data_IF_225006544796
#
_entry.id   IF_225006544796
#
_cell.length_a   1.000
_cell.length_b   1.000
_cell.length_c   1.000
_cell.angle_alpha   90.00
_cell.angle_beta   90.00
_cell.angle_gamma   90.00
#
_symmetry.space_group_name_H-M   'P 1'
#
loop_
_entity.id
_entity.type
_entity.pdbx_description
1 polymer ?
#
# COMPACT_ATOMS: atom_id res chain seq x y z
N UNK A 1 43.13 5.42 58.80
CA UNK A 1 42.39 6.28 58.13
C UNK A 1 42.12 5.50 56.84
N UNK A 2 40.62 5.35 56.15
CA UNK A 2 40.33 4.05 55.88
C UNK A 2 40.42 4.91 54.50
N UNK A 3 40.60 4.40 53.08
CA UNK A 3 40.73 4.62 52.13
C UNK A 3 39.53 3.64 51.06
N UNK A 4 38.73 4.49 50.15
CA UNK A 4 37.58 3.75 49.76
C UNK A 4 37.96 2.81 48.06
N UNK A 5 37.16 2.06 47.42
CA UNK A 5 37.88 1.30 46.55
C UNK A 5 37.42 1.81 45.23
N UNK A 6 37.89 2.18 44.24
CA UNK A 6 37.89 2.10 42.75
C UNK A 6 37.12 1.68 42.01
N UNK A 7 36.23 2.21 41.21
CA UNK A 7 34.88 1.87 40.56
C UNK A 7 35.72 1.03 39.31
N UNK A 8 35.04 -0.01 38.52
CA UNK A 8 34.79 -1.00 37.32
C UNK A 8 35.66 0.26 36.42
N UNK A 9 37.03 -0.26 35.95
CA UNK A 9 37.61 -0.38 34.55
C UNK A 9 36.59 -0.24 33.48
N UNK A 10 37.18 0.70 32.51
CA UNK A 10 36.66 0.55 31.65
C UNK A 10 36.83 -0.38 30.75
N UNK A 11 36.22 -0.96 30.26
CA UNK A 11 36.22 -2.66 29.45
C UNK A 11 36.47 -1.74 27.69
N UNK A 12 37.41 -2.53 27.31
CA UNK A 12 38.20 -2.25 25.84
C UNK A 12 36.93 -2.25 24.71
N UNK A 13 36.66 -1.05 23.85
CA UNK A 13 35.88 -1.09 22.59
C UNK A 13 35.42 -2.40 22.10
N UNK A 14 36.35 -3.36 22.25
CA UNK A 14 36.16 -4.34 21.38
C UNK A 14 35.58 -5.58 22.35
N UNK A 15 35.84 -4.99 23.75
CA UNK A 15 34.84 -6.27 24.80
C UNK A 15 33.20 -6.19 24.62
N UNK A 16 33.34 -4.46 24.39
CA UNK A 16 31.64 -3.87 24.63
C UNK A 16 31.09 -4.68 23.34
N UNK A 17 31.74 -4.23 21.90
CA UNK A 17 31.08 -4.95 20.65
C UNK A 17 30.82 -6.31 20.93
N UNK A 18 31.33 -7.10 21.45
CA UNK A 18 31.27 -8.47 22.17
C UNK A 18 30.09 -9.05 22.62
N UNK A 19 30.48 -8.36 23.85
CA UNK A 19 28.98 -8.55 25.02
C UNK A 19 27.75 -8.13 24.40
N UNK A 20 27.58 -7.19 23.21
CA UNK A 20 26.40 -6.07 23.12
C UNK A 20 26.14 -7.35 21.59
N UNK A 21 26.74 -8.08 21.07
CA UNK A 21 26.63 -9.05 20.43
C UNK A 21 26.04 -10.62 20.89
N UNK A 22 26.52 -10.74 21.98
CA UNK A 22 26.51 -11.76 22.87
C UNK A 22 25.31 -11.97 23.52
N UNK A 23 24.70 -10.60 24.35
CA UNK A 23 23.18 -10.03 25.02
C UNK A 23 22.48 -10.10 23.50
N UNK A 24 22.63 -9.61 22.25
CA UNK A 24 21.79 -9.76 21.24
C UNK A 24 21.12 -11.47 20.76
N UNK A 25 22.53 -12.22 20.87
CA UNK A 25 22.50 -13.46 20.77
C UNK A 25 21.18 -14.25 21.69
N UNK A 26 21.44 -13.85 22.80
CA UNK A 26 21.11 -14.77 24.62
C UNK A 26 19.33 -14.02 24.29
N UNK A 27 19.41 -13.11 23.82
CA UNK A 27 17.89 -12.47 23.59
C UNK A 27 17.24 -12.64 22.60
N UNK A 28 17.81 -13.39 21.53
CA UNK A 28 17.16 -14.86 20.10
C UNK A 28 16.96 -15.54 20.52
N UNK A 29 16.88 -16.12 21.95
CA UNK A 29 16.19 -17.04 22.40
C UNK A 29 14.87 -17.16 23.03
N UNK A 30 13.68 -16.66 22.40
CA UNK A 30 12.37 -17.25 21.98
C UNK A 30 12.67 -18.35 20.54
N UNK A 31 12.22 -19.44 20.83
CA UNK A 31 12.69 -20.76 19.33
C UNK A 31 11.65 -19.70 18.17
N UNK A 32 12.23 -19.00 17.90
CA UNK A 32 11.65 -18.13 16.10
C UNK A 32 11.85 -19.51 15.73
N UNK A 33 10.42 -20.56 15.13
CA UNK A 33 9.97 -21.53 14.11
C UNK A 33 10.96 -21.42 13.19
N UNK A 34 12.03 -21.94 12.36
CA UNK A 34 12.21 -21.48 10.82
C UNK A 34 11.37 -20.75 10.30
N UNK A 35 11.59 -19.60 9.96
CA UNK A 35 10.95 -18.48 9.06
C UNK A 35 10.25 -19.72 8.10
N UNK A 36 9.10 -20.03 7.57
CA UNK A 36 8.29 -20.78 7.09
C UNK A 36 8.75 -19.58 5.75
N UNK A 37 9.28 -20.54 4.88
CA UNK A 37 9.80 -19.48 3.69
C UNK A 37 8.04 -19.03 2.47
N UNK A 38 7.82 -18.85 2.53
CA UNK A 38 6.42 -18.32 1.22
C UNK A 38 7.03 -19.14 0.08
N UNK A 39 6.32 -20.33 -0.26
CA UNK A 39 6.61 -21.15 -1.30
C UNK A 39 5.58 -20.67 -2.66
N UNK A 40 6.48 -20.96 -3.97
CA UNK A 40 5.18 -20.78 -4.83
C UNK A 40 4.19 -21.97 -4.59
N UNK A 41 3.10 -21.27 -5.04
CA UNK A 41 1.71 -21.43 -4.89
C UNK A 41 1.49 -22.68 -6.53
N UNK A 42 1.03 -24.01 -6.69
CA UNK A 42 0.32 -24.36 -7.84
C UNK A 42 -0.41 -23.56 -8.81
N UNK A 43 -0.64 -23.62 -9.91
CA UNK A 43 -1.43 -22.79 -10.50
C UNK A 43 -1.97 -23.68 -11.61
N UNK A 44 -2.90 -24.61 -10.99
CA UNK A 44 -3.80 -25.88 -11.61
C UNK A 44 -5.21 -25.56 -11.09
N UNK A 45 -5.75 -24.05 -10.52
CA UNK A 45 -7.36 -23.47 -10.49
C UNK A 45 -6.68 -22.28 -9.34
N UNK A 46 -8.25 -21.56 -9.52
CA UNK A 46 -8.28 -20.31 -8.30
C UNK A 46 -7.49 -20.94 -7.02
N UNK A 47 -6.38 -19.17 -6.98
CA UNK A 47 -5.83 -19.76 -5.89
C UNK A 47 -6.60 -19.09 -4.18
N UNK A 48 -6.66 -19.40 -3.21
CA UNK A 48 -7.40 -18.16 -2.24
C UNK A 48 -6.95 -16.60 -2.28
N UNK A 49 -8.30 -16.00 -2.03
CA UNK A 49 -8.08 -14.62 -1.66
C UNK A 49 -7.07 -14.37 -0.02
N UNK A 50 -5.92 -13.74 -0.42
CA UNK A 50 -5.40 -12.59 1.15
C UNK A 50 -6.56 -12.41 2.38
N UNK A 51 -6.35 -12.17 3.41
CA UNK A 51 -6.94 -11.84 4.18
C UNK A 51 -7.51 -10.24 4.11
N UNK A 52 -6.96 -9.58 3.71
CA UNK A 52 -6.69 -7.99 3.08
C UNK A 52 -7.77 -8.05 1.41
N UNK A 53 -7.76 -9.02 0.85
CA UNK A 53 -8.41 -9.05 -0.44
C UNK A 53 -9.69 -9.70 -0.05
N UNK A 54 -9.95 -10.55 1.08
CA UNK A 54 -11.17 -11.51 1.44
C UNK A 54 -12.23 -10.25 1.96
N UNK A 55 -11.22 -9.28 2.53
CA UNK A 55 -12.47 -8.16 3.32
C UNK A 55 -12.87 -7.06 2.12
N UNK A 56 -12.32 -6.91 1.32
CA UNK A 56 -12.83 -5.85 0.16
C UNK A 56 -13.32 -6.67 -0.89
N UNK A 57 -13.23 -7.90 -1.26
CA UNK A 57 -14.36 -8.76 -2.11
C UNK A 57 -15.58 -8.95 -1.33
N UNK A 58 -15.86 -8.74 0.22
CA UNK A 58 -17.27 -8.95 0.77
C UNK A 58 -17.48 -7.93 0.76
N UNK A 59 -16.92 -5.93 0.59
CA UNK A 59 -17.18 -5.11 0.62
C UNK A 59 -17.91 -4.68 -0.68
N UNK A 60 -16.98 -5.20 -1.87
CA UNK A 60 -17.58 -5.39 -2.90
C UNK A 60 -18.64 -6.05 -3.74
N UNK A 61 -19.20 -6.93 -2.93
CA UNK A 61 -20.40 -7.54 -2.39
C UNK A 61 -21.73 -7.30 -2.18
N UNK A 62 -21.18 -6.99 -1.25
CA UNK A 62 -21.93 -5.68 -0.51
C UNK A 62 -22.86 -4.55 -1.02
N UNK A 63 -22.20 -3.99 -1.67
CA UNK A 63 -22.31 -2.89 -2.57
C UNK A 63 -21.67 -2.91 -3.99
N UNK A 64 -22.27 -3.85 -5.08
CA UNK A 64 -21.75 -3.83 -6.35
C UNK A 64 -22.29 -3.23 -7.19
N UNK A 65 -20.91 -2.28 -7.73
CA UNK A 65 -21.16 -1.54 -8.89
C UNK A 65 -20.84 0.32 -8.07
N UNK A 66 -19.92 0.26 -7.00
CA UNK A 66 -19.29 1.30 -6.48
C UNK A 66 -17.99 1.37 -6.73
N UNK A 67 -17.33 2.76 -6.78
CA UNK A 67 -16.12 3.21 -6.98
C UNK A 67 -15.38 3.55 -5.89
N UNK A 68 -15.79 2.70 -4.68
CA UNK A 68 -15.10 3.49 -3.19
C UNK A 68 -13.73 2.68 -3.04
N UNK A 69 -13.39 1.27 -3.91
CA UNK A 69 -12.29 1.49 -3.74
C UNK A 69 -11.59 1.54 -5.44
N UNK A 70 -11.62 2.14 -6.23
CA UNK A 70 -11.09 2.98 -7.23
C UNK A 70 -9.92 3.90 -6.82
N UNK A 71 -8.31 3.86 -7.24
CA UNK A 71 -7.91 3.99 -6.71
C UNK A 71 -6.79 4.71 -7.96
N UNK A 72 -6.90 5.73 -8.75
CA UNK A 72 -6.20 6.72 -9.56
C UNK A 72 -4.67 7.32 -9.20
N UNK A 73 -3.59 6.83 -10.00
CA UNK A 73 -2.15 7.67 -9.64
C UNK A 73 -2.32 7.91 -11.08
N UNK A 74 -1.88 9.17 -10.65
CA UNK A 74 -1.11 10.43 -11.67
C UNK A 74 0.08 10.52 -11.71
N UNK A 75 0.85 10.51 -12.84
CA UNK A 75 2.33 11.15 -13.08
C UNK A 75 2.53 12.20 -14.15
N UNK A 76 2.66 13.68 -14.17
CA UNK A 76 3.45 14.36 -15.47
C UNK A 76 4.56 13.71 -15.89
N UNK A 77 4.55 13.38 -17.24
CA UNK A 77 6.03 13.53 -17.99
C UNK A 77 5.91 14.32 -18.94
N UNK A 78 7.42 15.23 -18.39
CA UNK A 78 7.71 16.34 -19.29
C UNK A 78 8.76 16.02 -19.98
N UNK A 79 8.91 16.29 -21.62
CA UNK A 79 9.47 16.37 -22.82
C UNK A 79 8.70 15.26 -23.68
N UNK A 80 9.51 14.82 -24.67
CA UNK A 80 9.19 13.81 -25.89
C UNK A 80 8.51 12.67 -25.00
N UNK A 81 8.08 12.16 -25.66
CA UNK A 81 7.57 10.61 -25.20
C UNK A 81 7.60 9.51 -26.00
N UNK A 82 7.81 8.30 -26.02
CA UNK A 82 7.78 7.53 -26.61
C UNK A 82 6.90 6.87 -26.24
N UNK A 83 5.39 7.01 -27.16
CA UNK A 83 4.21 6.33 -26.65
C UNK A 83 4.10 5.03 -27.02
N UNK A 84 5.20 4.32 -28.10
CA UNK A 84 5.09 2.82 -28.25
C UNK A 84 5.82 2.19 -26.62
N UNK A 85 6.51 2.46 -26.77
CA UNK A 85 7.94 2.14 -25.53
C UNK A 85 6.92 1.84 -24.39
N UNK A 86 6.58 3.24 -23.85
CA UNK A 86 5.16 3.08 -22.74
C UNK A 86 4.54 2.09 -22.71
N UNK A 87 4.00 1.52 -23.92
CA UNK A 87 2.68 0.77 -24.35
C UNK A 87 3.14 -0.95 -23.50
N UNK A 88 4.63 -0.99 -24.25
CA UNK A 88 5.48 -2.26 -24.12
C UNK A 88 5.56 -2.34 -22.75
N UNK A 89 6.11 -1.08 -21.72
CA UNK A 89 6.64 -1.03 -20.25
C UNK A 89 5.35 -1.27 -19.35
N UNK A 90 3.97 -0.85 -19.94
CA UNK A 90 3.16 -1.55 -19.63
C UNK A 90 2.72 -2.85 -19.46
N UNK A 91 2.69 -3.36 -20.19
CA UNK A 91 2.28 -4.54 -20.64
C UNK A 91 3.35 -5.70 -20.11
N UNK A 92 5.04 -5.25 -19.87
CA UNK A 92 5.73 -5.92 -19.44
C UNK A 92 5.31 -6.02 -17.86
N UNK A 93 4.83 -4.57 -17.12
CA UNK A 93 4.64 -4.71 -16.14
C UNK A 93 3.80 -5.41 -15.39
N UNK A 94 2.65 -5.99 -16.49
CA UNK A 94 1.31 -6.88 -16.41
C UNK A 94 1.80 -8.14 -16.76
N UNK A 95 2.36 -8.57 -17.48
CA UNK A 95 3.09 -9.78 -17.67
C UNK A 95 4.34 -10.28 -16.07
N UNK A 96 4.54 -9.53 -15.67
CA UNK A 96 5.80 -9.42 -14.60
C UNK A 96 4.74 -9.93 -13.29
N UNK A 97 3.68 -9.44 -13.26
CA UNK A 97 3.15 -8.87 -11.90
C UNK A 97 1.50 -9.88 -12.23
N UNK A 98 1.72 -11.03 -11.98
CA UNK A 98 0.50 -11.93 -11.61
C UNK A 98 -1.03 -10.94 -11.19
N UNK A 99 -1.02 -10.22 -9.56
CA UNK A 99 -1.60 -9.71 -9.18
C UNK A 99 -2.81 -8.80 -10.06
N UNK A 100 -2.14 -7.63 -11.13
CA UNK A 100 -2.36 -7.30 -11.87
C UNK A 100 -3.16 -7.05 -13.30
N UNK A 101 -3.04 -8.86 -13.16
CA UNK A 101 -3.99 -9.71 -14.18
C UNK A 101 -4.79 -10.34 -13.73
N UNK A 102 -5.40 -10.56 -12.44
CA UNK A 102 -5.81 -11.30 -11.23
C UNK A 102 -7.18 -11.22 -11.74
N UNK A 103 -8.23 -12.09 -11.85
CA UNK A 103 -9.41 -12.02 -11.92
C UNK A 103 -10.12 -12.73 -10.69
N UNK A 104 -11.06 -11.93 -9.69
CA UNK A 104 -11.72 -12.20 -8.73
C UNK A 104 -13.04 -12.50 -8.88
N UNK A 105 -12.93 -13.88 -8.58
CA UNK A 105 -14.43 -14.87 -8.65
C UNK A 105 -14.60 -15.61 -7.34
N UNK A 106 -15.73 -16.11 -7.48
CA UNK A 106 -16.66 -16.90 -6.65
C UNK A 106 -16.26 -18.27 -7.41
N UNK A 107 -16.07 -19.45 -6.91
CA UNK A 107 -16.07 -20.65 -7.04
C UNK A 107 -16.10 -21.88 -6.30
N UNK A 108 -17.76 -22.17 -6.82
CA UNK A 108 -18.21 -23.21 -5.43
C UNK A 108 -18.39 -22.56 -4.11
N UNK A 109 -18.92 -21.35 -4.37
CA UNK A 109 -19.34 -20.41 -2.93
C UNK A 109 -18.04 -19.93 -2.38
N UNK A 110 -17.08 -20.34 -2.72
CA UNK A 110 -15.34 -20.08 -2.22
C UNK A 110 -15.07 -18.88 -3.19
N UNK A 111 -14.85 -17.95 -2.52
CA UNK A 111 -14.34 -16.75 -3.27
C UNK A 111 -12.31 -16.60 -3.17
N UNK A 112 -12.25 -16.21 -4.89
CA UNK A 112 -10.55 -16.50 -5.05
C UNK A 112 -10.26 -16.17 -6.29
N UNK A 113 -9.33 -15.98 -6.46
CA UNK A 113 -8.08 -15.50 -7.57
C UNK A 113 -7.67 -16.11 -8.80
N UNK A 114 -8.10 -15.49 -9.91
CA UNK A 114 -7.22 -16.52 -10.95
C UNK A 114 -6.30 -15.65 -11.85
N UNK A 115 -5.15 -15.80 -11.75
CA UNK A 115 -4.34 -14.86 -12.70
C UNK A 115 -4.57 -15.27 -13.97
N UNK A 116 -4.34 -14.63 -15.01
CA UNK A 116 -4.79 -14.65 -16.09
C UNK A 116 -3.41 -14.83 -17.19
N UNK A 117 -3.40 -15.70 -18.53
CA UNK A 117 -2.19 -15.27 -19.08
C UNK A 117 -1.71 -14.24 -19.39
N UNK A 118 -0.51 -13.35 -19.34
CA UNK A 118 -0.25 -11.87 -19.85
C UNK A 118 -1.48 -11.72 -21.09
N UNK A 119 -1.15 -10.34 -21.05
CA UNK A 119 -1.98 -10.00 -22.10
C UNK A 119 -1.52 -7.95 -22.42
N UNK A 120 -2.31 -7.82 -23.23
CA UNK A 120 -2.17 -6.23 -23.01
C UNK A 120 -3.24 -5.78 -22.29
N UNK A 121 -2.71 -4.36 -21.98
CA UNK A 121 -3.05 -3.76 -21.01
C UNK A 121 -4.31 -2.79 -21.86
N UNK A 122 -5.54 -2.48 -21.00
CA UNK A 122 -6.21 -1.60 -21.51
C UNK A 122 -5.71 0.02 -21.57
N UNK A 123 -5.57 0.64 -22.32
CA UNK A 123 -4.82 1.85 -22.53
C UNK A 123 -5.17 2.53 -23.04
N UNK A 124 -5.92 3.69 -22.96
CA UNK A 124 -6.15 4.67 -24.12
C UNK A 124 -5.17 5.97 -23.95
N UNK A 125 -5.40 6.45 -25.55
CA UNK A 125 -4.71 7.96 -25.29
C UNK A 125 -5.66 8.97 -25.64
N UNK A 126 -5.54 10.36 -24.66
CA UNK A 126 -6.82 10.70 -24.43
C UNK A 126 -5.64 12.76 -24.83
N UNK A 127 -6.33 12.61 -26.02
CA UNK A 127 -5.72 14.24 -26.39
C UNK A 127 -6.58 15.39 -26.07
N UNK A 128 -6.10 16.26 -25.40
CA UNK A 128 -6.65 17.48 -24.35
C UNK A 128 -5.99 18.50 -25.64
N UNK A 129 -4.95 18.42 -26.19
CA UNK A 129 -3.79 19.64 -26.70
C UNK A 129 -4.03 20.57 -25.79
N UNK A 130 -3.62 21.90 -26.26
CA UNK A 130 -3.07 23.03 -25.61
C UNK A 130 -4.11 23.70 -25.39
N UNK A 131 -4.77 23.33 -24.35
CA UNK A 131 -5.80 25.30 -23.93
C UNK A 131 -5.60 25.74 -22.99
N UNK A 132 -5.26 27.26 -22.42
CA UNK A 132 -4.97 27.95 -21.47
C UNK A 132 -4.89 27.15 -20.46
N UNK A 133 -3.58 26.73 -19.74
CA UNK A 133 -3.02 26.38 -18.50
C UNK A 133 -4.10 25.82 -17.25
N UNK A 134 -5.07 26.52 -17.65
CA UNK A 134 -6.25 26.64 -16.18
C UNK A 134 -7.54 25.97 -16.64
N UNK A 135 -7.83 25.74 -18.31
CA UNK A 135 -8.98 24.81 -18.71
C UNK A 135 -8.12 23.43 -19.05
N UNK A 136 -6.94 23.28 -19.14
CA UNK A 136 -6.56 21.76 -19.40
C UNK A 136 -5.99 21.50 -17.98
N UNK A 137 -5.84 21.78 -16.49
CA UNK A 137 -5.92 21.19 -15.30
C UNK A 137 -7.56 21.07 -15.05
N UNK A 138 -8.39 21.92 -15.45
CA UNK A 138 -9.54 21.33 -15.07
C UNK A 138 -10.18 20.37 -15.96
N UNK A 139 -9.83 20.30 -16.79
CA UNK A 139 -10.27 18.87 -17.95
C UNK A 139 -9.62 17.61 -17.61
N UNK A 140 -8.34 17.69 -16.88
CA UNK A 140 -7.82 16.43 -16.30
C UNK A 140 -8.40 16.69 -14.93
N UNK A 141 -8.41 17.27 -14.23
CA UNK A 141 -9.65 16.82 -13.10
C UNK A 141 -10.75 16.02 -13.11
N UNK A 142 -11.51 16.78 -14.32
CA UNK A 142 -12.75 15.92 -14.36
C UNK A 142 -12.57 14.62 -14.87
N UNK A 143 -11.55 14.47 -15.76
CA UNK A 143 -11.09 12.81 -16.61
C UNK A 143 -10.78 11.95 -15.54
N UNK A 144 -10.04 12.40 -14.49
CA UNK A 144 -9.44 11.74 -13.20
C UNK A 144 -10.57 11.27 -12.31
N UNK A 145 -11.99 12.20 -11.73
CA UNK A 145 -12.84 12.06 -11.60
C UNK A 145 -14.38 11.40 -12.12
N UNK A 146 -14.09 11.28 -13.46
CA UNK A 146 -14.67 10.73 -14.27
C UNK A 146 -14.30 9.18 -13.83
N UNK A 147 -12.83 8.90 -14.02
CA UNK A 147 -11.81 7.62 -13.56
C UNK A 147 -12.82 7.08 -12.95
N UNK A 148 -12.11 7.66 -11.59
CA UNK A 148 -12.38 7.33 -9.75
C UNK A 148 -13.69 7.10 -9.92
N UNK A 149 -14.92 7.71 -10.33
CA UNK A 149 -16.47 6.64 -10.23
C UNK A 149 -16.26 6.22 -11.12
N UNK A 150 -16.12 5.84 -12.22
CA UNK A 150 -16.09 4.42 -12.74
C UNK A 150 -15.78 2.93 -12.17
N UNK A 151 -16.43 2.19 -11.96
CA UNK A 151 -16.62 0.64 -11.49
C UNK A 151 -15.35 -0.23 -12.04
N UNK A 152 -14.99 -0.95 -11.43
CA UNK A 152 -14.34 -2.14 -12.05
C UNK A 152 -15.11 -3.56 -12.20
N UNK A 153 -15.07 -4.29 -13.52
CA UNK A 153 -15.71 -5.39 -13.56
C UNK A 153 -14.25 -6.62 -12.72
N UNK A 154 -14.31 -7.02 -11.57
CA UNK A 154 -13.09 -7.86 -10.98
C UNK A 154 -13.18 -8.95 -11.96
N UNK A 155 -14.23 -9.72 -12.53
CA UNK A 155 -14.54 -11.10 -12.73
C UNK A 155 -13.92 -11.18 -14.32
N UNK A 156 -14.27 -9.60 -15.01
CA UNK A 156 -13.63 -9.99 -16.69
C UNK A 156 -12.39 -9.06 -17.05
N UNK A 157 -12.67 -7.71 -16.66
CA UNK A 157 -11.23 -6.79 -17.05
C UNK A 157 -9.83 -6.49 -16.55
N UNK A 158 -10.16 -7.13 -14.83
CA UNK A 158 -9.24 -7.54 -14.59
C UNK A 158 -8.93 -5.45 -13.63
N UNK A 159 -7.74 -5.24 -12.62
CA UNK A 159 -8.15 -4.68 -11.65
C UNK A 159 -7.58 -3.36 -11.83
N UNK A 160 -6.95 -3.58 -13.27
CA UNK A 160 -6.26 -2.08 -13.60
C UNK A 160 -6.70 -1.75 -15.14
N UNK A 161 -6.31 -0.04 -15.48
CA UNK A 161 -6.56 0.37 -16.66
C UNK A 161 -5.44 1.51 -16.84
N UNK A 162 -5.27 2.03 -17.91
CA UNK A 162 -4.46 2.99 -18.27
C UNK A 162 -5.18 4.15 -19.17
N UNK A 163 -4.44 5.52 -18.73
CA UNK A 163 -4.53 6.71 -19.96
C UNK A 163 -3.72 7.14 -19.89
N UNK A 164 -3.21 7.46 -21.15
CA UNK A 164 -2.31 8.29 -21.65
C UNK A 164 -3.05 10.36 -21.67
N UNK A 165 -3.13 11.06 -20.93
CA UNK A 165 -3.47 12.34 -21.57
C UNK A 165 -2.78 12.89 -22.10
N UNK A 166 -2.50 13.58 -23.18
CA UNK A 166 -1.55 14.58 -24.07
C UNK A 166 -2.20 15.41 -23.97
N UNK A 167 -1.02 16.64 -23.55
CA UNK A 167 -1.63 18.12 -23.52
C UNK A 167 -0.55 18.92 -24.79
N UNK A 168 0.46 18.51 -24.97
CA UNK A 168 1.47 19.31 -26.21
C UNK A 168 2.38 17.43 -26.54
N UNK A 169 3.04 17.43 -27.49
CA UNK A 169 4.38 16.29 -27.45
C UNK A 169 5.19 16.99 -26.70
N UNK A 170 5.26 17.30 -24.94
CA UNK A 170 6.36 17.53 -24.23
C UNK A 170 5.64 17.61 -22.85
N UNK A 171 4.11 17.42 -23.07
CA UNK A 171 3.17 17.58 -21.53
C UNK A 171 2.68 16.65 -21.80
N UNK A 172 2.94 15.68 -20.99
CA UNK A 172 1.36 14.53 -20.82
C UNK A 172 1.31 13.76 -19.36
N UNK A 173 0.14 13.53 -19.09
CA UNK A 173 -0.18 12.94 -17.88
C UNK A 173 -0.45 11.49 -17.87
N UNK A 174 0.58 10.27 -17.23
CA UNK A 174 -0.04 9.05 -17.06
C UNK A 174 -0.65 8.71 -15.75
N UNK A 175 -2.32 8.37 -16.50
CA UNK A 175 -3.02 7.66 -15.28
C UNK A 175 -3.06 6.32 -15.50
N UNK A 176 -2.48 6.06 -14.04
CA UNK A 176 -3.07 4.44 -13.73
C UNK A 176 -4.07 4.10 -12.57
N UNK A 177 -5.20 3.57 -13.24
CA UNK A 177 -5.86 3.41 -11.74
C UNK A 177 -6.19 1.96 -11.69
N UNK A 178 -6.46 1.72 -10.57
CA UNK A 178 -6.72 0.63 -9.33
C UNK A 178 -7.83 0.25 -8.85
N UNK A 179 -7.76 -1.09 -8.83
CA UNK A 179 -8.93 -0.91 -7.75
C UNK A 179 -7.75 -1.65 -6.59
N UNK A 180 -8.38 -1.51 -5.86
CA UNK A 180 -7.28 -1.34 -4.31
C UNK A 180 -7.49 -2.84 -3.67
N UNK A 181 -8.10 -3.49 -4.13
CA UNK A 181 -7.71 -4.96 -3.87
C UNK A 181 -6.34 -6.08 -4.46
N UNK A 182 -6.18 -5.40 -5.46
CA UNK A 182 -4.46 -5.56 -6.35
C UNK A 182 -3.58 -4.70 -6.12
N UNK A 183 -3.48 -3.43 -5.42
CA UNK A 183 -2.64 -2.34 -5.07
C UNK A 183 -2.55 -2.23 -3.80
N UNK A 184 -1.96 -1.00 -3.12
CA UNK A 184 -1.94 -0.68 -1.98
C UNK A 184 -0.66 0.77 -2.38
N UNK A 185 -0.40 1.86 -1.31
CA UNK A 185 0.36 3.25 -1.46
C UNK A 185 1.78 2.73 -1.60
N UNK A 186 2.52 1.61 -0.75
CA UNK A 186 3.42 0.63 -1.01
C UNK A 186 3.95 0.24 -2.38
N UNK A 187 3.37 -0.45 -3.15
CA UNK A 187 3.03 0.01 -4.45
C UNK A 187 3.12 0.55 -5.24
N UNK A 188 2.17 1.77 -4.98
CA UNK A 188 2.86 2.88 -5.87
C UNK A 188 4.26 3.42 -6.14
N UNK A 189 4.80 3.20 -4.94
CA UNK A 189 6.43 3.37 -5.58
C UNK A 189 7.27 2.20 -6.01
N UNK A 190 6.87 0.50 -6.17
CA UNK A 190 7.61 0.11 -6.90
C UNK A 190 7.22 0.18 -7.70
N UNK A 191 5.71 0.10 -8.39
CA UNK A 191 5.45 0.60 -9.93
C UNK A 191 6.10 1.56 -10.66
N UNK A 192 6.32 2.73 -10.09
CA UNK A 192 7.07 4.20 -10.63
C UNK A 192 8.14 3.66 -11.20
N UNK A 193 9.30 3.17 -9.84
CA UNK A 193 10.90 2.36 -10.69
C UNK A 193 10.45 1.42 -11.06
N UNK A 194 10.00 0.61 -11.71
CA UNK A 194 9.79 -0.13 -12.50
C UNK A 194 9.60 0.07 -13.77
N UNK A 195 8.69 1.25 -13.91
CA UNK A 195 7.91 1.38 -14.69
C UNK A 195 8.59 2.47 -15.72
N UNK A 196 9.47 3.20 -14.83
CA UNK A 196 10.78 3.96 -15.26
C UNK A 196 12.05 3.09 -15.94
N UNK A 197 12.25 1.86 -15.16
CA UNK A 197 13.49 0.97 -15.67
C UNK A 197 12.68 -0.03 -16.80
N UNK A 198 11.82 -0.40 -16.90
CA UNK A 198 10.96 -0.77 -18.17
C UNK A 198 11.36 -0.20 -19.43
N UNK A 199 10.45 1.03 -19.18
CA UNK A 199 10.38 2.76 -20.32
C UNK A 199 11.86 2.20 -20.61
N UNK A 200 12.69 2.69 -20.11
CA UNK A 200 14.07 2.65 -20.41
C UNK A 200 14.66 1.93 -21.65
N UNK A 201 14.68 0.62 -21.60
CA UNK A 201 15.14 -0.92 -21.32
C UNK A 201 14.29 -0.69 -23.12
N UNK A 202 12.70 -0.24 -23.40
CA UNK A 202 12.11 -0.30 -24.50
C UNK A 202 12.72 0.42 -25.47
N UNK A 203 13.08 2.12 -25.13
CA UNK A 203 13.35 2.97 -25.33
C UNK A 203 15.05 2.77 -26.00
N UNK A 204 15.80 2.23 -25.28
CA UNK A 204 17.07 1.81 -25.58
C UNK A 204 17.13 0.76 -26.68
N UNK A 205 15.81 -0.05 -26.92
CA UNK A 205 15.33 -1.29 -27.88
C UNK A 205 16.35 -2.86 -27.17
N UNK A 206 16.80 -2.87 -26.02
CA UNK A 206 17.42 -3.96 -25.28
C UNK A 206 16.16 -5.21 -25.20
N UNK A 207 15.01 -4.56 -24.71
CA UNK A 207 13.56 -5.62 -24.66
C UNK A 207 13.78 -6.82 -23.82
N UNK A 208 15.14 -6.27 -23.41
CA UNK A 208 14.93 -7.80 -22.00
C UNK A 208 14.57 -7.01 -20.79
N UNK A 209 13.41 -7.83 -20.37
CA UNK A 209 12.63 -8.46 -18.95
C UNK A 209 13.73 -8.25 -18.13
N UNK A 210 13.65 -7.63 -16.66
CA UNK A 210 13.80 -7.96 -15.59
C UNK A 210 13.69 -9.42 -15.03
N UNK A 211 14.09 -10.23 -14.36
CA UNK A 211 13.90 -11.59 -14.17
C UNK A 211 12.76 -11.20 -13.17
N UNK A 212 11.44 -12.30 -13.39
CA UNK A 212 10.86 -11.82 -12.71
C UNK A 212 10.62 -11.84 -11.25
N UNK A 213 9.88 -11.49 -10.02
CA UNK A 213 9.94 -11.60 -8.43
C UNK A 213 9.83 -13.37 -8.03
N UNK A 214 10.46 -13.54 -7.52
CA UNK A 214 10.69 -15.21 -6.54
C UNK A 214 9.31 -15.47 -6.49
N UNK A 215 8.41 -15.04 -5.82
CA UNK A 215 7.20 -14.97 -5.49
C UNK A 215 5.91 -14.22 -6.18
N UNK A 216 5.06 -14.32 -6.47
CA UNK A 216 3.55 -13.53 -6.59
C UNK A 216 2.82 -13.08 -5.46
N UNK A 217 1.35 -12.44 -6.09
CA UNK A 217 0.82 -11.85 -4.83
C UNK A 217 0.28 -13.25 -4.21
N UNK A 218 -0.02 -14.21 -5.61
CA UNK A 218 -1.33 -15.64 -5.01
C UNK A 218 -0.55 -16.00 -4.46
N UNK A 219 0.90 -16.17 -4.24
CA UNK A 219 1.78 -17.53 -3.69
C UNK A 219 1.51 -16.78 -2.09
N UNK A 220 1.85 -15.34 -1.63
CA UNK A 220 1.58 -15.15 -0.18
C UNK A 220 0.07 -15.04 -0.06
N UNK A 221 -0.95 -15.15 -0.59
CA UNK A 221 -2.43 -15.20 -0.49
C UNK A 221 -2.68 -16.54 0.12
N UNK A 222 -1.79 -17.92 -0.68
CA UNK A 222 -2.13 -18.97 -0.55
C UNK A 222 -1.25 -19.38 1.00
N UNK A 223 -0.37 -19.02 0.94
CA UNK A 223 0.84 -19.02 2.14
C UNK A 223 0.03 -18.62 3.57
N UNK A 224 -0.72 -17.28 3.52
CA UNK A 224 -1.14 -17.00 4.89
C UNK A 224 -2.38 -17.64 5.23
N UNK A 225 -2.86 -18.70 4.42
CA UNK A 225 -4.11 -19.42 4.47
C UNK A 225 -3.97 -20.92 5.20
N UNK A 226 -2.25 -21.10 5.41
CA UNK A 226 -2.21 -22.25 5.94
C UNK A 226 -1.93 -22.72 7.25
N UNK A 227 -2.17 -23.38 8.05
CA UNK A 227 -3.00 -23.75 9.56
C UNK A 227 -2.15 -23.11 10.24
N UNK A 228 -0.39 -23.33 10.02
CA UNK A 228 0.55 -22.72 10.86
C UNK A 228 0.69 -21.21 11.18
N UNK A 229 0.34 -20.77 9.84
CA UNK A 229 0.05 -18.98 9.55
C UNK A 229 -1.53 -18.30 10.47
N UNK A 230 -2.57 -19.40 10.35
CA UNK A 230 -4.07 -19.36 11.11
C UNK A 230 -4.04 -19.32 12.54
N UNK A 231 -3.44 -20.07 12.84
CA UNK A 231 -3.09 -20.63 14.22
C UNK A 231 -1.99 -18.87 15.21
N UNK A 232 -1.18 -18.71 14.39
CA UNK A 232 -0.48 -17.46 14.88
C UNK A 232 -1.61 -15.84 15.31
N UNK A 233 -2.95 -16.15 14.35
CA UNK A 233 -3.83 -15.29 14.10
C UNK A 233 -4.77 -15.36 15.23
N UNK A 234 -4.71 -16.42 16.14
CA UNK A 234 -6.08 -16.64 17.40
C UNK A 234 -5.06 -15.73 18.64
N UNK A 235 -3.98 -15.63 18.35
CA UNK A 235 -3.01 -14.84 19.43
C UNK A 235 -3.11 -13.59 19.24
N UNK A 236 -3.17 -13.00 17.80
CA UNK A 236 -3.48 -11.48 17.84
C UNK A 236 -4.89 -11.59 18.23
N UNK A 237 -5.83 -12.26 17.87
CA UNK A 237 -7.09 -11.77 18.06
C UNK A 237 -7.24 -11.91 19.32
N UNK A 238 -7.09 -12.90 20.23
CA UNK A 238 -6.72 -13.07 21.56
C UNK A 238 -6.34 -11.44 22.37
N UNK A 239 -5.44 -11.13 21.49
CA UNK A 239 -4.60 -9.47 22.31
C UNK A 239 -5.58 -8.31 21.96
N UNK A 240 -6.31 -8.61 20.44
CA UNK A 240 -6.92 -7.32 20.28
C UNK A 240 -8.17 -7.24 21.07
N UNK A 241 -9.09 -8.53 21.19
CA UNK A 241 -10.39 -8.71 21.67
C UNK A 241 -9.96 -8.18 23.29
N UNK A 242 -8.84 -8.30 24.33
CA UNK A 242 -8.51 -7.41 25.28
C UNK A 242 -7.78 -5.82 24.64
N UNK A 243 -7.35 -5.48 24.07
CA UNK A 243 -6.91 -4.08 23.89
C UNK A 243 -7.93 -3.61 23.32
N UNK A 244 -9.10 -3.90 22.59
CA UNK A 244 -10.20 -3.14 22.10
C UNK A 244 -11.59 -3.76 23.08
N UNK A 245 -11.49 -3.92 24.23
CA UNK A 245 -12.29 -4.12 25.18
C UNK A 245 -12.90 -2.63 25.34
N UNK A 246 -14.23 -3.02 25.66
CA UNK A 246 -15.36 -1.37 25.79
C UNK A 246 -14.24 -0.30 24.91
N UNK A 247 -14.03 -0.57 23.89
CA UNK A 247 -13.26 0.62 22.91
C UNK A 247 -15.30 1.09 22.24
N UNK A 248 -15.33 2.59 22.53
CA UNK A 248 -16.54 2.82 21.33
C UNK A 248 -16.17 3.73 20.31
N UNK A 249 -16.54 4.16 19.52
CA UNK A 249 -17.02 4.87 18.26
C UNK A 249 -17.05 6.14 18.55
N UNK A 250 -15.37 7.52 18.35
CA UNK A 250 -15.58 8.42 19.25
C UNK A 250 -16.54 9.33 18.52
N UNK A 251 -17.41 10.03 19.45
CA UNK A 251 -18.68 11.02 18.74
C UNK A 251 -17.99 12.44 18.67
N UNK A 252 -17.83 12.65 17.74
CA UNK A 252 -16.95 14.17 16.94
C UNK A 252 -18.61 14.78 16.72
N UNK A 253 -18.66 15.95 17.44
CA UNK A 253 -19.27 17.44 17.35
C UNK A 253 -19.72 17.61 15.21
N UNK A 254 -20.71 17.46 14.67
CA UNK A 254 -20.44 17.01 13.12
C UNK A 254 -22.21 18.47 13.06
N UNK A 255 -21.92 18.98 11.79
CA UNK A 255 -23.15 19.42 11.58
C UNK A 255 -24.20 19.07 11.26
N UNK A 256 -24.30 17.61 10.95
CA UNK A 256 -25.18 16.65 10.90
C UNK A 256 -24.82 15.61 11.22
N UNK A 257 -26.54 14.92 11.65
CA UNK A 257 -26.45 13.44 12.47
C UNK A 257 -26.05 12.77 11.69
N UNK A 258 -25.36 11.46 12.54
CA UNK A 258 -24.54 10.50 11.50
C UNK A 258 -26.09 9.78 10.88
N UNK A 259 -25.97 9.29 9.45
CA UNK A 259 -26.90 9.01 8.61
C UNK A 259 -26.56 7.04 9.06
N UNK A 260 -27.94 6.84 8.68
CA UNK A 260 -28.51 4.88 9.29
C UNK A 260 -27.36 4.26 7.92
N UNK A 261 -27.30 5.32 7.18
CA UNK A 261 -27.07 4.02 5.80
C UNK A 261 -25.87 4.47 5.56
N UNK A 262 -24.75 4.35 5.43
CA UNK A 262 -23.20 5.03 4.80
C UNK A 262 -23.78 5.63 3.98
N UNK A 263 -22.68 6.92 4.14
CA UNK A 263 -22.44 7.77 2.59
C UNK A 263 -21.08 7.87 1.93
N UNK A 264 -20.87 7.57 1.17
CA UNK A 264 -19.71 8.14 0.93
C UNK A 264 -19.34 9.45 0.29
N UNK A 265 -20.14 10.52 0.54
CA UNK A 265 -19.91 11.67 0.21
C UNK A 265 -19.14 12.27 0.82
N UNK A 266 -17.73 13.30 0.61
CA UNK A 266 -16.87 14.00 1.10
C UNK A 266 -16.63 14.68 0.07
N UNK A 267 -15.40 15.43 1.24
CA UNK A 267 -14.39 16.61 0.25
C UNK A 267 -13.07 16.52 1.37
N UNK A 268 -12.10 16.59 0.08
CA UNK A 268 -10.42 16.73 0.42
C UNK A 268 -10.25 18.14 0.78
N UNK A 269 -9.60 18.38 2.40
CA UNK A 269 -9.17 19.47 2.43
C UNK A 269 -7.51 19.11 2.73
N UNK A 270 -7.01 19.71 1.46
CA UNK A 270 -5.35 20.01 1.73
C UNK A 270 -4.94 21.10 2.56
N UNK A 271 -3.79 21.10 2.82
CA UNK A 271 -2.67 22.00 3.61
C UNK A 271 -1.90 21.69 3.32
N UNK A 272 -0.67 22.48 3.81
CA UNK A 272 1.01 21.99 3.85
C UNK A 272 1.72 22.52 5.15
N UNK A 273 1.85 21.78 6.12
CA UNK A 273 3.24 21.72 7.39
C UNK A 273 4.31 22.86 6.39
N UNK A 274 4.39 24.09 7.18
CA UNK A 274 5.61 24.77 7.08
C UNK A 274 6.86 23.90 7.16
N UNK A 275 8.08 24.19 6.08
CA UNK A 275 9.46 23.69 6.40
C UNK A 275 9.77 23.73 7.46
N UNK A 276 9.54 25.08 8.47
CA UNK A 276 10.09 25.04 9.30
C UNK A 276 9.95 24.58 10.80
N UNK A 277 8.77 24.33 10.29
CA UNK A 277 7.43 23.38 11.52
C UNK A 277 7.98 22.23 11.50
N UNK A 278 7.60 21.67 10.01
CA UNK A 278 8.02 19.98 9.43
C UNK A 278 9.41 19.64 10.43
N UNK A 279 10.22 20.25 10.19
CA UNK A 279 11.89 20.03 10.94
C UNK A 279 12.05 20.23 12.59
N UNK A 280 10.96 20.91 12.78
CA UNK A 280 10.97 21.28 14.09
C UNK A 280 10.01 20.10 15.14
N UNK A 281 9.32 19.76 14.47
CA UNK A 281 8.56 17.98 14.66
C UNK A 281 9.50 17.35 14.42
N UNK A 282 9.96 16.93 13.71
CA UNK A 282 11.06 15.96 13.34
C UNK A 282 11.90 16.13 14.61
N UNK A 283 12.31 16.59 14.61
CA UNK A 283 13.86 17.26 15.87
C UNK A 283 13.25 16.65 17.21
N UNK A 284 11.76 16.77 17.26
CA UNK A 284 11.68 16.53 18.83
C UNK A 284 11.27 15.59 18.69
N UNK A 285 10.64 14.67 17.50
CA UNK A 285 10.39 13.44 17.74
C UNK A 285 11.55 12.52 18.02
N UNK A 286 12.89 13.18 17.67
CA UNK A 286 14.17 12.60 17.56
C UNK A 286 14.28 12.70 19.16
N UNK A 287 14.48 13.89 19.64
CA UNK A 287 14.66 13.81 21.05
C UNK A 287 13.81 13.18 22.22
N UNK A 288 13.18 12.53 21.62
CA UNK A 288 11.49 11.88 22.25
C UNK A 288 11.96 9.99 21.71
N UNK A 289 12.84 10.00 20.97
CA UNK A 289 12.69 8.28 20.44
C UNK A 289 11.87 8.29 19.56
N UNK A 290 11.25 8.97 18.89
CA UNK A 290 9.61 9.06 18.76
C UNK A 290 9.81 9.07 16.84
N UNK A 291 9.15 8.91 15.82
CA UNK A 291 9.19 8.77 14.25
C UNK A 291 8.08 9.84 14.43
N UNK A 292 8.39 11.22 13.37
CA UNK A 292 7.45 12.08 12.77
C UNK A 292 5.70 11.81 12.71
N UNK A 293 5.77 10.35 12.37
CA UNK A 293 4.38 9.52 12.09
C UNK A 293 3.90 9.67 14.04
N UNK A 294 4.77 9.09 15.22
CA UNK A 294 4.13 9.05 16.62
C UNK A 294 4.17 10.84 16.65
N UNK A 295 4.63 11.50 16.93
CA UNK A 295 4.51 13.09 16.91
C UNK A 295 3.13 13.45 16.73
N UNK A 296 2.79 13.43 15.17
CA UNK A 296 1.47 14.01 14.58
C UNK A 296 0.81 12.51 15.00
N UNK A 297 0.38 11.82 15.12
CA UNK A 297 -0.77 10.72 15.75
C UNK A 297 -0.93 11.60 17.15
N UNK A 298 -0.05 11.39 17.71
CA UNK A 298 0.09 12.41 19.16
C UNK A 298 -0.83 13.21 19.58
N UNK A 299 -0.48 14.34 18.77
CA UNK A 299 -1.05 15.83 18.16
C UNK A 299 -2.51 15.10 17.94
N UNK A 300 -2.65 14.53 16.81
CA UNK A 300 -4.58 14.05 16.41
C UNK A 300 -4.78 13.91 17.58
N UNK A 301 -4.92 12.86 17.90
CA UNK A 301 -5.44 12.41 18.75
C UNK A 301 -5.46 13.09 20.16
N UNK A 302 -4.89 14.19 20.65
CA UNK A 302 -4.82 15.58 21.14
C UNK A 302 -5.86 16.34 21.07
N UNK A 303 -5.76 16.21 19.74
CA UNK A 303 -7.33 17.37 19.01
C UNK A 303 -8.46 16.47 19.09
N UNK A 304 -8.65 15.17 18.75
CA UNK A 304 -9.84 14.61 19.15
C UNK A 304 -10.55 14.09 20.67
N UNK A 305 -9.26 14.53 21.32
CA UNK A 305 -9.79 14.61 22.56
C UNK A 305 -10.28 15.84 23.16
N UNK A 306 -9.94 16.18 22.52
CA UNK A 306 -10.44 17.69 23.19
C UNK A 306 -12.10 18.21 22.52
N UNK A 307 -12.03 17.57 21.16
CA UNK A 307 -12.79 17.96 20.43
C UNK A 307 -14.04 17.01 21.13
N UNK A 308 -14.03 15.29 21.40
CA UNK A 308 -14.99 14.79 22.19
C UNK A 308 -14.81 14.82 23.69
N UNK A 309 -14.48 16.13 24.20
CA UNK A 309 -14.54 15.33 25.62
C UNK A 309 -13.98 14.72 26.73
N UNK A 310 -13.18 13.35 25.93
CA UNK A 310 -12.82 12.17 26.31
C UNK A 310 -11.47 12.19 26.27
N UNK A 311 -10.32 11.59 27.11
CA UNK A 311 -9.01 10.98 27.29
C UNK A 311 -8.54 9.75 27.03
N UNK A 312 -9.63 9.00 26.45
CA UNK A 312 -9.29 8.16 25.86
C UNK A 312 -9.48 7.45 24.68
N UNK A 313 -9.56 7.79 23.65
CA UNK A 313 -9.24 7.85 22.02
C UNK A 313 -8.69 6.86 21.18
N UNK A 314 -9.40 6.12 20.50
CA UNK A 314 -8.94 5.02 19.58
C UNK A 314 -9.02 5.68 18.23
N UNK A 315 -7.87 5.41 17.60
CA UNK A 315 -7.79 5.83 15.75
C UNK A 315 -6.76 4.45 15.55
N UNK A 316 -7.66 4.06 14.76
CA UNK A 316 -7.65 3.28 13.53
C UNK A 316 -6.35 4.21 12.83
N UNK A 317 -5.03 3.11 12.34
CA UNK A 317 -3.96 3.80 11.40
C UNK A 317 -3.74 2.31 10.37
N UNK A 318 -3.62 2.76 8.80
CA UNK A 318 -2.96 2.08 8.01
C UNK A 318 -1.57 1.58 8.34
N UNK A 319 -1.40 0.11 8.05
CA UNK A 319 -0.20 -0.43 7.89
C UNK A 319 0.15 -1.04 7.05
N UNK A 320 1.69 -0.99 6.22
CA UNK A 320 2.11 -1.11 5.10
C UNK A 320 1.82 -2.86 5.10
N UNK A 321 1.36 -3.57 6.09
CA UNK A 321 1.35 -5.05 5.80
C UNK A 321 2.64 -6.00 5.63
N UNK A 322 3.77 -5.55 5.11
CA UNK A 322 5.08 -6.32 4.53
C UNK A 322 5.96 -6.43 5.48
N UNK A 323 5.95 -7.61 6.36
CA UNK A 323 6.78 -7.55 7.72
C UNK A 323 7.99 -8.33 7.32
N UNK A 324 7.73 -9.33 5.86
CA UNK A 324 8.43 -10.23 5.60
C UNK A 324 9.17 -9.85 4.75
N UNK A 325 10.59 -9.89 4.34
CA UNK A 325 11.46 -9.58 2.91
C UNK A 325 10.79 -10.25 1.86
N UNK A 326 10.48 -11.52 1.68
CA UNK A 326 9.83 -11.45 0.57
C UNK A 326 8.74 -11.18 -0.18
N UNK A 327 7.94 -10.48 0.35
CA UNK A 327 6.51 -9.56 0.20
C UNK A 327 7.01 -7.75 -0.01
N UNK A 328 8.10 -7.75 0.51
CA UNK A 328 9.02 -6.02 -0.01
C UNK A 328 8.56 -5.48 -1.12
N UNK A 329 9.01 -5.99 -2.00
CA UNK A 329 9.29 -5.65 -3.33
C UNK A 329 7.68 -6.14 -4.42
N UNK A 330 6.83 -7.13 -3.91
CA UNK A 330 5.60 -7.19 -4.48
C UNK A 330 4.84 -6.23 -4.84
N UNK A 331 3.94 -6.19 -5.84
CA UNK A 331 2.88 -5.64 -5.94
C UNK A 331 1.79 -5.70 -5.47
N UNK A 332 1.01 -5.77 -4.88
CA UNK A 332 -0.49 -6.23 -4.30
C UNK A 332 -1.24 -5.22 -3.22
N UNK A 333 -2.10 -5.94 -2.28
CA UNK A 333 -2.82 -5.35 -1.48
C UNK A 333 -2.45 -5.73 -0.29
N UNK A 334 -1.56 -5.12 0.84
CA UNK A 334 -1.15 -5.75 1.98
C UNK A 334 -1.82 -5.59 3.28
#
# INVERSE_FOLDING_TARGET
>A
MTALPTGPAALDPGDQRRALLERLLATGRGTAAPLDTIPRAPRQGPLPLSFAQQRLWLLENLRPGTAEYVVPIGWRLDGPLDVPALRRALDALLQRHEVLRTRYQECDSVPGQLPLPAGELDFTLVDLGEPDQDLGERRLAELVDAQARTPFDLGGRGPVRAELVRFTDQHHVLLLIFHHIAFDGASAGLLARELDQLYRTFTEGDGRLPAAPAIQYGDFASWQRRPGAEAALAGHLAYWREQLAGAEALELAADRPRPAVFDPAGALHAFTVPAALARSLAEFGRSRGATPFMVLLAAFQLLLARHAGRTDVTVGSPVAGRTRAEVRELIGFF
#
